data_IF_148095388619
#
_entry.id   IF_148095388619
#
_cell.length_a   1.000
_cell.length_b   1.000
_cell.length_c   1.000
_cell.angle_alpha   90.00
_cell.angle_beta   90.00
_cell.angle_gamma   90.00
#
_symmetry.space_group_name_H-M   'P 1'
#
loop_
_entity.id
_entity.type
_entity.pdbx_description
1 polymer ?
#
# COMPACT_ATOMS: atom_id res chain seq x y z
N UNK A 1 8.63 18.37 -10.70
CA UNK A 1 8.82 16.79 -10.10
C UNK A 1 7.10 16.46 -10.21
N UNK A 2 6.33 16.87 -10.12
CA UNK A 2 5.10 15.74 -10.07
C UNK A 2 4.98 14.55 -11.60
N UNK A 3 5.23 15.21 -12.51
CA UNK A 3 5.26 14.25 -13.51
C UNK A 3 5.88 12.86 -13.21
N UNK A 4 7.40 12.71 -12.55
CA UNK A 4 8.15 11.93 -12.62
C UNK A 4 7.43 11.02 -10.91
N UNK A 5 7.20 11.81 -10.18
CA UNK A 5 5.93 10.98 -8.94
C UNK A 5 5.21 10.36 -9.72
N UNK A 6 4.05 10.96 -10.75
CA UNK A 6 2.79 9.97 -11.12
C UNK A 6 3.69 9.14 -11.81
N UNK A 7 4.89 9.19 -12.62
CA UNK A 7 5.35 7.73 -13.55
C UNK A 7 5.95 7.20 -12.50
N UNK A 8 5.97 7.50 -11.25
CA UNK A 8 6.96 5.96 -10.44
C UNK A 8 5.64 5.52 -9.74
N UNK A 9 4.60 6.15 -9.19
CA UNK A 9 3.24 5.74 -8.80
C UNK A 9 2.58 4.61 -9.55
N UNK A 10 2.37 5.24 -11.29
CA UNK A 10 1.69 4.51 -11.95
C UNK A 10 2.97 3.67 -12.21
N UNK A 11 4.24 2.73 -12.12
CA UNK A 11 4.97 1.81 -12.20
C UNK A 11 4.33 0.52 -10.88
N UNK A 12 4.53 1.42 -9.19
CA UNK A 12 4.04 1.17 -8.82
C UNK A 12 2.72 0.73 -8.49
N UNK A 13 2.13 1.15 -9.13
CA UNK A 13 0.30 0.17 -9.51
C UNK A 13 0.36 -0.96 -10.25
N UNK A 14 0.80 -0.72 -11.33
CA UNK A 14 1.63 -1.76 -12.11
C UNK A 14 2.28 -3.07 -11.55
N UNK A 15 2.89 -2.82 -10.86
CA UNK A 15 3.94 -3.60 -10.06
C UNK A 15 3.17 -4.73 -9.00
N UNK A 16 1.98 -3.76 -8.42
CA UNK A 16 0.94 -4.49 -7.45
C UNK A 16 -0.10 -5.11 -7.93
N UNK A 17 -0.70 -5.08 -8.94
CA UNK A 17 -1.46 -5.48 -9.36
C UNK A 17 -1.23 -6.58 -10.24
N UNK A 18 0.19 -6.75 -11.12
CA UNK A 18 0.90 -8.12 -11.37
C UNK A 18 1.03 -8.64 -10.44
N UNK A 19 1.74 -7.88 -9.14
CA UNK A 19 1.81 -9.07 -7.85
C UNK A 19 0.04 -9.75 -7.39
N UNK A 20 -1.01 -9.20 -6.91
CA UNK A 20 -1.87 -9.91 -6.91
C UNK A 20 -3.00 -10.24 -7.65
N UNK A 21 -2.58 -10.63 -9.06
CA UNK A 21 -3.17 -11.91 -9.65
C UNK A 21 -2.38 -12.95 -9.59
N UNK A 22 -0.79 -12.89 -8.99
CA UNK A 22 -0.25 -14.29 -8.69
C UNK A 22 -0.96 -15.34 -8.15
N UNK A 23 -0.41 -16.62 -8.29
CA UNK A 23 -0.82 -17.70 -7.84
C UNK A 23 -0.33 -17.98 -5.70
N UNK A 24 0.28 -17.19 -5.28
CA UNK A 24 0.80 -17.36 -3.91
C UNK A 24 0.59 -15.93 -3.24
N UNK A 25 0.06 -16.72 -2.12
CA UNK A 25 -0.71 -15.51 -1.17
C UNK A 25 0.21 -14.45 -0.46
N UNK A 26 1.69 -14.74 -0.18
CA UNK A 26 2.63 -14.02 0.04
C UNK A 26 2.88 -12.69 -1.28
N UNK A 27 2.98 -13.20 -2.38
CA UNK A 27 3.15 -12.27 -3.40
C UNK A 27 2.17 -11.34 -3.57
N UNK A 28 0.91 -12.07 -3.22
CA UNK A 28 -0.55 -10.96 -2.92
C UNK A 28 -0.39 -10.08 -1.95
N UNK A 29 0.05 -10.64 -1.00
CA UNK A 29 0.43 -9.63 0.35
C UNK A 29 1.41 -8.34 -0.07
N UNK A 30 2.85 -8.44 -0.44
CA UNK A 30 3.72 -7.87 -1.18
C UNK A 30 2.97 -6.89 -2.27
N UNK A 31 2.03 -7.47 -2.78
CA UNK A 31 1.16 -6.79 -4.01
C UNK A 31 0.30 -5.81 -3.38
N UNK A 32 -0.55 -6.16 -2.14
CA UNK A 32 -0.89 -5.01 -1.45
C UNK A 32 -0.39 -3.75 -0.81
N UNK A 33 0.58 -4.49 -0.55
CA UNK A 33 1.54 -3.58 0.59
C UNK A 33 2.19 -2.44 -0.83
N UNK A 34 2.68 -3.03 -2.19
CA UNK A 34 3.08 -1.98 -3.16
C UNK A 34 1.85 -0.96 -3.51
N UNK A 35 0.66 -1.39 -3.38
CA UNK A 35 -0.53 -0.41 -4.03
C UNK A 35 -0.15 0.54 -2.58
N UNK A 36 -0.08 0.41 -1.56
CA UNK A 36 -0.42 1.19 -0.07
C UNK A 36 0.49 2.14 -0.43
N UNK A 37 1.73 1.66 -0.88
CA UNK A 37 3.31 2.64 -1.17
C UNK A 37 2.74 3.85 -2.66
N UNK A 38 2.00 3.34 -3.33
CA UNK A 38 1.58 4.07 -4.43
C UNK A 38 1.03 5.23 -4.20
N UNK A 39 -0.50 4.46 -3.60
CA UNK A 39 -1.59 5.72 -3.06
C UNK A 39 -0.82 6.73 -2.28
N UNK A 40 -0.11 6.08 -1.30
CA UNK A 40 0.59 7.34 -0.38
C UNK A 40 1.69 8.34 -1.35
N UNK A 41 2.18 7.88 -2.30
CA UNK A 41 3.13 8.58 -3.37
C UNK A 41 1.92 9.77 -3.86
N UNK A 42 0.92 8.78 -4.51
CA UNK A 42 0.17 9.96 -5.44
C UNK A 42 -0.72 10.74 -4.61
N UNK A 43 -1.06 10.78 -3.44
CA UNK A 43 -1.54 11.90 -2.36
C UNK A 43 -0.71 12.48 -1.91
N UNK A 44 1.08 12.29 -2.07
CA UNK A 44 1.81 13.55 -1.93
C UNK A 44 2.11 14.39 -2.90
N UNK A 45 2.12 13.37 -4.56
CA UNK A 45 1.95 14.35 -5.24
C UNK A 45 0.83 15.26 -5.53
N UNK A 46 -0.31 14.92 -4.97
CA UNK A 46 -1.36 15.92 -5.45
C UNK A 46 -1.61 17.05 -4.34
N UNK A 47 -1.00 17.11 -3.53
CA UNK A 47 -0.17 18.37 -2.72
C UNK A 47 0.27 18.97 -2.23
N UNK A 48 1.04 18.90 -3.71
CA UNK A 48 2.22 20.27 -4.49
C UNK A 48 3.54 19.99 -3.85
N UNK A 49 4.82 19.07 -4.24
CA UNK A 49 6.00 18.85 -4.00
C UNK A 49 7.03 20.12 -4.08
N UNK A 50 6.52 21.58 -4.25
CA UNK A 50 7.22 22.55 -4.07
C UNK A 50 7.20 23.79 -3.54
N UNK A 51 5.86 23.25 -2.85
CA UNK A 51 4.89 24.40 -1.93
C UNK A 51 5.97 24.68 -0.53
N UNK A 52 6.56 25.64 -0.29
CA UNK A 52 7.00 26.01 1.35
C UNK A 52 7.92 25.20 1.97
N UNK A 53 8.20 25.69 2.99
CA UNK A 53 8.67 24.51 4.59
C UNK A 53 7.84 24.55 5.10
N UNK A 54 8.51 23.35 6.16
CA UNK A 54 7.75 22.26 7.00
C UNK A 54 6.52 22.73 7.64
N UNK A 55 5.49 21.82 7.89
CA UNK A 55 4.28 22.83 8.65
C UNK A 55 4.59 22.68 9.85
N UNK A 56 5.22 23.60 10.40
CA UNK A 56 5.46 23.49 11.77
C UNK A 56 5.74 24.81 11.95
N UNK A 57 5.09 25.20 13.18
CA UNK A 57 4.58 26.61 13.62
C UNK A 57 6.03 27.19 14.26
N UNK A 58 6.96 27.83 13.97
CA UNK A 58 8.60 27.89 14.45
C UNK A 58 9.44 28.11 13.97
N UNK A 59 9.45 28.58 12.31
CA UNK A 59 10.54 29.18 11.18
C UNK A 59 9.70 30.03 11.03
N UNK A 60 10.49 31.64 10.99
CA UNK A 60 9.33 32.33 10.16
C UNK A 60 9.71 32.37 8.97
N UNK A 61 8.96 31.41 8.13
CA UNK A 61 8.56 30.82 6.75
C UNK A 61 7.51 32.13 5.99
N UNK A 62 8.15 32.08 5.14
CA UNK A 62 7.17 33.37 3.57
C UNK A 62 6.15 32.08 3.29
N UNK A 63 5.85 30.69 3.36
CA UNK A 63 5.13 29.74 3.35
C UNK A 63 5.61 28.34 4.08
N UNK A 64 4.25 27.87 3.90
CA UNK A 64 4.00 26.53 4.27
C UNK A 64 3.88 25.73 3.44
N UNK A 65 4.25 23.93 3.73
CA UNK A 65 3.25 22.98 2.62
C UNK A 65 2.43 22.58 2.98
N UNK A 66 1.64 22.24 2.49
CA UNK A 66 -0.18 21.39 2.91
C UNK A 66 0.08 20.52 3.50
N UNK A 67 -0.75 20.66 5.04
CA UNK A 67 -0.44 19.90 6.24
C UNK A 67 -1.46 18.71 6.36
N UNK A 68 -2.70 19.07 5.16
CA UNK A 68 -3.67 18.08 4.99
C UNK A 68 -3.38 16.72 4.29
N UNK A 69 -2.21 16.41 3.17
CA UNK A 69 -2.03 15.40 2.38
C UNK A 69 -1.09 14.53 3.39
N UNK A 70 0.13 15.69 4.57
CA UNK A 70 0.75 14.49 5.26
C UNK A 70 -0.40 13.64 6.32
N UNK A 71 -1.48 14.49 7.21
CA UNK A 71 -2.33 13.71 8.34
C UNK A 71 -2.96 12.53 7.37
N UNK A 72 -3.74 12.82 5.96
CA UNK A 72 -3.63 11.77 5.50
C UNK A 72 -3.18 10.73 5.12
N UNK A 73 -2.09 10.87 4.88
CA UNK A 73 -0.71 9.48 4.19
C UNK A 73 -0.39 8.82 5.85
N UNK A 74 -0.24 9.49 7.12
CA UNK A 74 0.07 8.95 8.42
C UNK A 74 -1.02 7.83 9.11
N UNK A 75 -2.32 8.60 8.57
CA UNK A 75 -3.27 7.63 8.80
C UNK A 75 -3.65 6.56 8.13
N UNK A 76 -3.14 6.67 6.50
CA UNK A 76 -3.48 5.54 5.51
C UNK A 76 -2.78 4.49 6.14
N UNK A 77 -1.00 5.02 6.70
CA UNK A 77 0.12 4.20 6.89
C UNK A 77 -0.44 3.47 8.04
N UNK A 78 -0.85 3.52 8.90
CA UNK A 78 -1.30 2.50 10.48
C UNK A 78 -2.84 1.98 9.77
N UNK A 79 -3.72 2.10 9.30
CA UNK A 79 -4.25 1.25 8.49
C UNK A 79 -3.94 0.18 8.06
N UNK A 80 -2.97 0.53 6.97
CA UNK A 80 -2.67 -0.32 5.78
C UNK A 80 -1.51 -1.28 6.94
N UNK A 81 -0.77 -0.76 7.48
CA UNK A 81 -0.01 -1.41 8.65
C UNK A 81 -1.70 -2.65 9.23
N UNK A 82 -2.26 -2.11 10.30
CA UNK A 82 -2.73 -2.86 10.79
C UNK A 82 -3.37 -4.01 9.88
N UNK A 83 -4.32 -4.06 8.60
CA UNK A 83 -4.68 -4.89 7.80
C UNK A 83 -3.65 -5.62 7.13
N UNK A 84 -1.94 -5.44 6.79
CA UNK A 84 -1.27 -6.44 6.97
C UNK A 84 -0.84 -7.34 7.46
N UNK A 85 -0.48 -6.42 8.76
CA UNK A 85 -0.49 -7.38 10.10
C UNK A 85 -1.68 -8.65 9.93
N UNK A 86 -2.66 -8.10 10.07
CA UNK A 86 -3.66 -9.38 10.30
C UNK A 86 -3.97 -10.01 8.71
N UNK A 87 -3.71 -9.79 7.35
CA UNK A 87 -3.56 -10.47 6.53
C UNK A 87 -2.24 -11.53 6.19
N UNK A 88 -1.14 -11.42 7.14
CA UNK A 88 0.00 -11.86 7.29
C UNK A 88 -0.62 -13.04 8.19
N UNK A 89 -1.15 -13.05 9.17
CA UNK A 89 -1.81 -13.33 10.15
C UNK A 89 -2.72 -15.01 9.57
N UNK A 90 -3.38 -14.26 8.86
CA UNK A 90 -4.47 -15.22 8.13
C UNK A 90 -3.84 -16.10 7.47
N UNK A 91 -2.69 -15.53 6.33
CA UNK A 91 -1.88 -16.26 5.41
C UNK A 91 -1.26 -17.65 6.21
N UNK A 92 -0.56 -16.93 7.29
CA UNK A 92 0.41 -17.81 8.04
C UNK A 92 -0.79 -18.85 8.51
N UNK A 93 -2.17 -18.83 9.18
CA UNK A 93 -2.68 -19.87 9.89
C UNK A 93 -3.35 -20.85 8.66
N UNK A 94 -3.57 -20.15 7.34
CA UNK A 94 -3.95 -20.71 6.44
C UNK A 94 -3.10 -21.90 5.61
N UNK A 95 -1.99 -21.08 5.86
CA UNK A 95 -0.51 -22.34 5.27
C UNK A 95 -0.57 -23.13 6.72
N UNK A 96 -0.39 -23.11 7.68
CA UNK A 96 -0.85 -23.57 9.07
C UNK A 96 -1.70 -25.23 8.48
N UNK A 97 -2.62 -24.73 8.44
CA UNK A 97 -3.98 -26.02 8.19
C UNK A 97 -3.69 -26.43 6.88
N UNK A 98 -3.45 -25.94 5.83
CA UNK A 98 -3.25 -26.30 4.51
C UNK A 98 -2.47 -27.03 3.79
N UNK A 99 -0.80 -26.43 4.25
CA UNK A 99 0.17 -27.01 4.01
C UNK A 99 0.31 -26.29 2.41
N UNK A 100 0.21 -25.48 2.22
CA UNK A 100 0.28 -24.48 0.47
C UNK A 100 -0.17 -23.22 0.54
N UNK A 101 0.23 -22.82 -0.24
CA UNK A 101 0.31 -20.90 -0.36
C UNK A 101 -0.06 -21.23 -1.92
N UNK A 102 -0.58 -22.01 -2.42
CA UNK A 102 -1.46 -21.83 -3.67
C UNK A 102 -2.93 -21.50 -3.43
N UNK A 103 -2.66 -20.41 -4.26
CA UNK A 103 -4.42 -19.71 -4.49
C UNK A 103 -5.30 -20.89 -5.09
N UNK A 104 -5.19 -21.70 -6.40
CA UNK A 104 -5.44 -22.00 -6.82
C UNK A 104 -5.99 -23.37 -6.15
N UNK A 105 -5.28 -23.77 -4.92
CA UNK A 105 -5.64 -25.04 -4.47
C UNK A 105 -6.29 -25.02 -2.78
N UNK A 106 -6.52 -23.75 -2.56
CA UNK A 106 -7.07 -23.18 -1.40
C UNK A 106 -8.58 -22.84 -1.69
N UNK A 107 -8.90 -23.26 -2.96
CA UNK A 107 -10.31 -23.24 -3.50
C UNK A 107 -11.12 -25.01 -3.00
N UNK A 108 -11.65 -25.11 -1.85
CA UNK A 108 -11.96 -25.91 -0.97
C UNK A 108 -12.39 -27.10 -2.09
N UNK A 109 -12.37 -28.41 -1.74
CA UNK A 109 -12.72 -29.53 -2.92
C UNK A 109 -14.11 -29.38 -3.08
N UNK A 110 -15.48 -29.05 -4.48
CA UNK A 110 -16.42 -29.64 -4.70
C UNK A 110 -16.84 -30.86 -4.56
N UNK A 111 -16.17 -31.77 -3.67
CA UNK A 111 -16.24 -33.20 -2.83
C UNK A 111 -17.06 -33.48 -1.71
N UNK A 112 -17.64 -32.49 -1.18
CA UNK A 112 -18.54 -32.91 0.18
C UNK A 112 -19.87 -32.38 -0.03
N UNK A 113 -20.52 -33.13 -1.37
CA UNK A 113 -21.75 -32.91 -1.22
C UNK A 113 -22.60 -34.80 -1.43
#
# INVERSE_FOLDING_TARGET
MEILMCIVAGMLFAAAVYLMLSKSLLRIIIGTGLLSHGTHLMLLTMGGLKTGTVPVLGEHAASYTDPIPQALILTAIVISFGVTAIFLVIAYRAYQDLGTDNMDQLRGSEADD
#
